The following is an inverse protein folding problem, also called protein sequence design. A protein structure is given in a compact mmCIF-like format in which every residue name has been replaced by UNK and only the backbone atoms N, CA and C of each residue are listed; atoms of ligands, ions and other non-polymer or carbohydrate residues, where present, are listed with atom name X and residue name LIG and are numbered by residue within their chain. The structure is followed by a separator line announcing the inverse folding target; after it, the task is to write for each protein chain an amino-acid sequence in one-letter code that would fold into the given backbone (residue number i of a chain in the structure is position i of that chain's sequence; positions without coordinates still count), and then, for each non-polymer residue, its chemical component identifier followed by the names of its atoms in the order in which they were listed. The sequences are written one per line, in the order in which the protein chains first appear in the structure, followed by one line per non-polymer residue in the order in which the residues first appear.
data_IF_680071965871
#
_entry.id   IF_680071965871
#
_cell.length_a   1.000
_cell.length_b   1.000
_cell.length_c   1.000
_cell.angle_alpha   90.00
_cell.angle_beta   90.00
_cell.angle_gamma   90.00
#
_symmetry.space_group_name_H-M   'P 1'
#
loop_
_entity.id
_entity.type
_entity.pdbx_description
1 polymer ?
#
# COMPACT_ATOMS: atom_id res chain seq x y z
N UNK A 1 11.47 12.93 5.10
CA UNK A 1 10.34 13.71 4.18
C UNK A 1 9.21 13.53 4.97
N UNK A 2 8.44 14.02 5.07
CA UNK A 2 6.97 13.52 6.04
C UNK A 2 5.79 14.28 5.07
N UNK A 3 5.45 14.16 4.26
CA UNK A 3 3.96 14.53 3.42
C UNK A 3 2.99 14.27 4.26
N UNK A 4 2.01 14.90 4.35
CA UNK A 4 0.45 15.27 4.80
C UNK A 4 -0.49 14.96 4.12
N UNK A 5 -1.32 14.46 3.87
CA UNK A 5 -2.29 14.35 3.39
C UNK A 5 -3.75 14.14 4.38
N UNK A 6 -4.38 14.75 3.47
CA UNK A 6 -6.10 15.87 4.05
C UNK A 6 -6.71 15.02 3.35
N UNK A 7 -8.15 14.28 3.88
CA UNK A 7 -8.73 13.68 3.20
C UNK A 7 -10.69 14.85 3.52
N UNK A 8 -10.71 15.64 2.26
CA UNK A 8 -11.67 16.21 2.00
C UNK A 8 -13.20 15.32 2.13
N UNK A 9 -14.12 16.14 2.82
CA UNK A 9 -15.42 14.60 2.72
C UNK A 9 -16.06 15.26 1.18
N UNK A 10 -15.98 14.45 0.09
CA UNK A 10 -16.95 13.61 -0.88
C UNK A 10 -16.28 13.11 -1.92
N UNK A 11 -16.45 12.19 -2.26
CA UNK A 11 -16.31 11.33 -2.84
C UNK A 11 -16.62 11.79 -4.30
N UNK A 12 -16.95 12.82 -4.62
CA UNK A 12 -16.61 13.14 -6.17
C UNK A 12 -15.75 14.37 -6.24
N UNK A 13 -14.92 14.52 -5.02
CA UNK A 13 -14.08 15.84 -5.20
C UNK A 13 -12.59 15.39 -3.90
N UNK A 14 -11.81 14.36 -4.46
CA UNK A 14 -10.32 13.78 -4.10
C UNK A 14 -9.93 14.63 -4.35
N UNK A 15 -9.49 15.89 -3.54
CA UNK A 15 -8.31 16.43 -4.30
C UNK A 15 -6.64 15.87 -3.22
N UNK A 16 -5.93 15.07 -4.02
CA UNK A 16 -4.68 14.77 -3.85
C UNK A 16 -3.96 15.94 -3.35
N UNK A 17 -3.96 16.26 -2.39
CA UNK A 17 -3.48 17.60 -2.10
C UNK A 17 -1.62 17.52 -1.36
N UNK A 18 -1.05 18.30 -1.98
CA UNK A 18 0.54 18.39 -1.32
C UNK A 18 0.83 19.17 -0.44
N UNK A 19 1.07 19.32 0.64
CA UNK A 19 1.80 21.10 1.37
C UNK A 19 3.14 20.58 1.66
N UNK A 20 4.07 21.37 1.18
CA UNK A 20 5.34 21.81 1.16
C UNK A 20 5.62 22.02 2.74
N UNK A 21 7.36 22.28 3.13
CA UNK A 21 7.62 22.95 4.45
C UNK A 21 6.94 24.28 4.73
N UNK A 22 7.36 24.80 3.35
CA UNK A 22 7.00 26.84 2.82
C UNK A 22 5.25 26.70 2.81
N UNK A 23 4.49 25.81 2.61
CA UNK A 23 3.20 25.87 3.33
C UNK A 23 2.64 26.22 1.94
N UNK A 24 2.94 25.68 0.44
CA UNK A 24 2.23 26.07 -0.85
C UNK A 24 1.69 24.67 -0.93
N UNK A 25 0.23 24.54 -1.33
CA UNK A 25 -0.48 23.55 -1.53
C UNK A 25 -0.37 23.14 -2.90
N UNK A 26 -0.02 21.93 -3.39
CA UNK A 26 0.23 21.35 -5.16
C UNK A 26 -0.79 20.28 -5.19
N UNK A 27 -1.16 20.11 -6.04
CA UNK A 27 -1.49 18.78 -6.95
C UNK A 27 -0.78 17.42 -6.98
N UNK A 28 -0.73 16.41 -6.11
CA UNK A 28 -0.01 15.37 -5.91
C UNK A 28 -0.14 14.34 -7.66
N UNK A 29 -1.00 14.32 -7.81
CA UNK A 29 -1.60 13.70 -9.21
C UNK A 29 -0.85 14.40 -10.43
N UNK A 30 -0.29 15.96 -10.25
CA UNK A 30 0.05 16.67 -11.31
C UNK A 30 1.89 16.70 -11.13
N UNK A 31 2.44 15.92 -10.04
CA UNK A 31 3.61 15.84 -9.80
C UNK A 31 4.42 14.93 -10.61
N UNK A 32 5.86 15.50 -10.99
CA UNK A 32 6.64 14.60 -11.42
C UNK A 32 6.88 13.27 -10.90
N UNK A 33 6.67 13.24 -9.68
CA UNK A 33 6.90 11.65 -8.49
C UNK A 33 5.71 10.82 -8.90
N UNK A 34 5.08 11.52 -8.93
CA UNK A 34 3.35 10.90 -9.23
C UNK A 34 3.33 10.10 -10.54
N UNK A 35 3.76 11.09 -11.49
CA UNK A 35 3.82 10.53 -13.13
C UNK A 35 4.91 9.15 -13.19
N UNK A 36 6.02 9.52 -12.48
CA UNK A 36 7.32 8.63 -12.56
C UNK A 36 6.68 7.21 -11.80
N UNK A 37 5.96 7.23 -10.80
CA UNK A 37 5.66 5.97 -10.29
C UNK A 37 4.23 5.30 -10.96
N UNK A 38 3.97 6.32 -11.68
CA UNK A 38 2.92 5.32 -12.54
C UNK A 38 3.33 4.62 -13.66
N UNK A 39 3.92 5.68 -14.67
CA UNK A 39 4.90 5.31 -15.71
C UNK A 39 5.61 3.39 -14.98
N UNK A 40 6.14 3.79 -13.62
CA UNK A 40 6.99 2.56 -13.29
C UNK A 40 5.75 1.20 -13.54
N UNK A 41 4.42 1.80 -12.61
CA UNK A 41 3.80 0.67 -12.31
C UNK A 41 2.89 0.08 -13.55
N UNK A 42 2.76 0.81 -14.53
CA UNK A 42 2.64 0.64 -16.10
C UNK A 42 3.46 -0.26 -16.68
N UNK A 43 4.75 -0.07 -16.82
CA UNK A 43 5.37 -0.72 -17.37
C UNK A 43 5.53 -2.59 -16.41
N UNK A 44 5.97 -2.29 -15.29
CA UNK A 44 5.78 -3.63 -14.55
C UNK A 44 4.42 -4.67 -14.67
N UNK A 45 2.97 -3.95 -14.93
CA UNK A 45 1.92 -4.08 -15.38
C UNK A 45 1.71 -5.02 -17.16
N UNK A 46 2.20 -4.03 -17.81
CA UNK A 46 2.54 -4.34 -19.06
C UNK A 46 3.79 -5.45 -19.60
N UNK A 47 4.54 -6.14 -18.57
CA UNK A 47 5.20 -7.01 -18.18
C UNK A 47 4.93 -8.37 -17.73
N UNK A 48 3.91 -8.29 -17.41
CA UNK A 48 3.02 -9.26 -16.81
C UNK A 48 3.35 -9.24 -15.29
N UNK A 49 4.22 -8.08 -14.47
CA UNK A 49 4.75 -8.36 -12.89
C UNK A 49 3.58 -8.30 -11.90
N UNK A 50 2.08 -7.41 -12.50
CA UNK A 50 1.87 -7.18 -11.67
C UNK A 50 0.15 -8.12 -11.94
N UNK A 51 -1.08 -8.51 -10.97
CA UNK A 51 -2.13 -9.27 -11.63
C UNK A 51 -3.01 -8.46 -12.41
N UNK A 52 -2.91 -8.72 -14.04
CA UNK A 52 -3.81 -8.44 -14.28
C UNK A 52 -5.21 -7.77 -13.73
N UNK A 53 -5.86 -8.60 -12.97
CA UNK A 53 -7.00 -8.16 -12.15
C UNK A 53 -6.85 -7.37 -10.87
N UNK A 54 -5.90 -7.01 -10.76
CA UNK A 54 -5.83 -5.70 -9.53
C UNK A 54 -6.73 -5.29 -9.23
N UNK A 55 -7.75 -4.42 -10.00
CA UNK A 55 -8.62 -3.29 -9.87
C UNK A 55 -10.41 -4.30 -9.80
N UNK A 56 -10.12 -5.74 -10.22
CA UNK A 56 -11.31 -6.59 -9.81
C UNK A 56 -11.45 -7.54 -9.24
N UNK A 57 -10.50 -8.09 -8.52
CA UNK A 57 -10.12 -9.04 -8.03
C UNK A 57 -10.41 -9.04 -6.22
N UNK A 58 -11.45 -9.75 -5.59
CA UNK A 58 -11.48 -9.98 -4.33
C UNK A 58 -10.61 -9.66 -3.30
N UNK A 59 -10.26 -8.70 -2.40
CA UNK A 59 -9.52 -9.23 -1.23
C UNK A 59 -8.97 -10.57 -0.63
N UNK A 60 -10.46 -11.25 -0.88
CA UNK A 60 -10.45 -12.28 -0.34
C UNK A 60 -9.24 -13.93 -1.34
N UNK A 61 -9.70 -13.65 -2.56
CA UNK A 61 -8.99 -14.43 -3.30
C UNK A 61 -7.61 -13.42 -3.70
N UNK A 62 -7.15 -12.27 -3.69
CA UNK A 62 -5.97 -12.08 -3.13
C UNK A 62 -5.16 -12.87 -2.45
N UNK A 63 -5.93 -12.45 -0.79
CA UNK A 63 -5.36 -13.54 -0.03
C UNK A 63 -5.26 -14.31 0.35
N UNK A 64 -5.86 -15.41 -0.76
CA UNK A 64 -6.00 -17.29 -0.64
C UNK A 64 -4.52 -17.18 -1.65
N UNK A 65 -4.65 -16.44 -2.99
CA UNK A 65 -3.01 -16.57 -3.97
C UNK A 65 -1.98 -16.26 -3.06
N UNK A 66 -1.63 -15.82 -2.48
CA UNK A 66 -0.30 -15.25 -1.44
C UNK A 66 -0.29 -16.52 -0.49
N UNK A 67 -1.18 -16.69 0.02
CA UNK A 67 -1.08 -18.05 1.00
C UNK A 67 -0.51 -19.34 0.32
N UNK A 68 -0.80 -19.50 -1.04
CA UNK A 68 -0.41 -20.32 -1.99
C UNK A 68 0.95 -19.93 -2.48
N UNK A 69 2.07 -18.82 -1.93
CA UNK A 69 2.87 -18.98 -2.55
C UNK A 69 2.46 -18.24 -4.11
N UNK A 70 1.98 -17.24 -4.43
CA UNK A 70 1.73 -17.07 -5.88
C UNK A 70 2.32 -15.70 -6.17
N UNK A 71 2.47 -14.97 -5.42
CA UNK A 71 3.49 -13.75 -5.48
C UNK A 71 4.87 -13.95 -4.71
N UNK A 72 5.68 -13.27 -5.37
CA UNK A 72 7.10 -12.80 -4.90
C UNK A 72 7.27 -11.92 -4.05
N UNK A 73 6.55 -10.98 -4.31
CA UNK A 73 6.39 -9.75 -3.25
C UNK A 73 5.07 -9.03 -2.66
N UNK A 74 5.22 -8.46 -1.61
CA UNK A 74 3.95 -7.90 -1.14
C UNK A 74 4.25 -6.96 -0.38
N UNK A 75 3.62 -5.66 -0.06
CA UNK A 75 3.55 -4.87 0.46
C UNK A 75 2.91 -5.05 2.04
N UNK A 76 3.71 -5.31 3.35
CA UNK A 76 2.48 -5.70 4.13
C UNK A 76 3.10 -5.51 5.71
N UNK A 77 2.98 -5.70 6.75
CA UNK A 77 3.17 -5.09 8.41
C UNK A 77 3.60 -6.48 8.82
N UNK A 78 3.48 -7.63 8.43
CA UNK A 78 4.59 -8.89 9.00
C UNK A 78 4.39 -9.90 7.84
N UNK A 79 5.22 -11.43 8.42
CA UNK A 79 4.92 -12.14 7.97
C UNK A 79 3.86 -13.02 7.99
N UNK A 80 3.43 -13.64 7.60
CA UNK A 80 2.38 -14.32 7.91
C UNK A 80 3.20 -16.28 8.03
N UNK A 81 2.40 -16.85 8.89
CA UNK A 81 3.31 -18.13 9.53
C UNK A 81 2.02 -19.16 8.52
N UNK A 82 1.13 -18.69 7.87
CA UNK A 82 0.33 -19.47 6.82
C UNK A 82 0.59 -19.99 5.74
N UNK A 83 2.08 -19.92 5.14
CA UNK A 83 2.51 -19.93 3.93
C UNK A 83 3.20 -21.01 3.97
N UNK A 84 4.43 -21.59 4.98
CA UNK A 84 4.99 -22.75 4.96
C UNK A 84 3.73 -24.03 5.37
N UNK A 85 2.65 -23.69 6.19
CA UNK A 85 1.71 -24.71 5.98
C UNK A 85 1.13 -25.22 4.38
N UNK A 86 0.69 -24.57 3.85
CA UNK A 86 0.20 -24.27 2.99
C UNK A 86 1.17 -25.26 1.95
N UNK A 87 2.69 -24.33 1.47
CA UNK A 87 3.59 -24.60 0.39
C UNK A 87 5.15 -25.33 1.33
N UNK A 88 5.02 -26.70 1.60
CA UNK A 88 6.13 -27.06 2.57
C UNK A 88 7.07 -26.73 1.71
N UNK A 89 7.98 -26.24 3.02
CA UNK A 89 9.62 -25.64 2.15
C UNK A 89 9.26 -24.32 1.60
N UNK A 90 8.74 -24.05 1.73
CA UNK A 90 8.62 -22.31 1.43
C UNK A 90 9.04 -21.50 2.72
N UNK A 91 9.60 -20.58 2.84
CA UNK A 91 10.34 -19.99 3.35
C UNK A 91 9.84 -18.19 2.63
N UNK A 92 9.36 -17.47 4.37
CA UNK A 92 9.03 -16.31 3.83
C UNK A 92 9.92 -15.41 4.75
N UNK A 93 10.25 -14.01 3.89
CA UNK A 93 11.02 -12.81 5.11
C UNK A 93 10.73 -12.23 4.50
N UNK A 94 10.76 -11.15 5.32
CA UNK A 94 10.64 -9.34 5.16
C UNK A 94 11.68 -8.24 5.14
N UNK A 95 11.69 -7.62 4.20
CA UNK A 95 12.73 -6.71 4.13
C UNK A 95 12.35 -5.70 4.13
N UNK A 96 12.98 -4.38 4.73
CA UNK A 96 12.78 -2.72 4.46
C UNK A 96 13.28 -2.30 3.20
N UNK A 97 12.26 -1.48 2.13
CA UNK A 97 12.61 -0.74 1.21
C UNK A 97 13.86 0.21 1.22
N UNK A 98 14.01 1.07 2.99
CA UNK A 98 14.83 1.59 3.44
C UNK A 98 15.22 1.41 4.57
N UNK A 99 16.47 1.74 4.83
CA UNK A 99 17.25 1.82 5.92
C UNK A 99 17.10 2.97 7.39
N UNK A 100 16.36 3.85 6.30
CA UNK A 100 16.02 5.27 7.19
C UNK A 100 15.36 4.42 8.74
N UNK A 101 14.77 5.61 9.43
CA UNK A 101 14.08 5.57 10.96
C UNK A 101 12.64 4.75 10.46
N UNK A 102 12.50 3.62 11.02
CA UNK A 102 11.38 2.97 10.74
C UNK A 102 10.31 2.97 11.30
N UNK A 103 9.48 3.89 11.08
CA UNK A 103 8.00 4.12 11.51
C UNK A 103 7.30 3.67 11.10
N UNK A 104 6.64 2.50 12.10
CA UNK A 104 5.00 1.74 11.85
C UNK A 104 4.52 2.97 11.62
N UNK A 105 3.25 3.06 10.75
CA UNK A 105 2.37 4.06 10.79
C UNK A 105 1.15 3.28 11.48
N UNK A 106 1.16 3.16 12.37
CA UNK A 106 -0.33 2.45 12.70
C UNK A 106 -1.21 3.48 12.62
N UNK A 107 -1.75 3.25 11.66
CA UNK A 107 -2.93 4.29 11.15
C UNK A 107 -3.86 4.49 12.46
N UNK A 108 -3.79 5.71 12.84
CA UNK A 108 -5.00 5.84 13.98
C UNK A 108 -6.10 5.78 13.40
N UNK A 109 -6.75 4.34 13.68
CA UNK A 109 -8.11 4.05 12.95
C UNK A 109 -8.83 4.86 14.01
N UNK A 110 -10.04 5.38 13.56
CA UNK A 110 -11.12 5.90 14.88
C UNK A 110 -11.32 4.79 15.82
N UNK A 111 -10.52 4.74 16.55
CA UNK A 111 -11.27 3.79 17.65
C UNK A 111 -12.06 5.09 18.79
N UNK A 112 -13.25 5.10 18.66
CA UNK A 112 -14.35 6.03 19.24
C UNK A 112 -14.46 4.73 20.23
N UNK A 113 -13.91 5.09 21.45
CA UNK A 113 -14.04 3.70 22.39
C UNK A 113 -15.27 4.82 23.16
N UNK A 114 -16.24 3.35 22.79
CA UNK A 114 -17.57 3.71 23.30
C UNK A 114 -17.19 3.64 24.46
N UNK A 115 -17.64 4.28 26.00
CA UNK A 115 -17.27 4.01 27.44
C UNK A 115 -18.46 3.13 27.45
N UNK A 116 -18.12 1.11 27.47
CA UNK A 116 -19.35 0.94 28.24
C UNK A 116 -19.73 1.63 29.67
N UNK A 117 -20.50 2.30 30.12
CA UNK A 117 -21.38 2.56 30.81
C UNK A 117 -22.56 1.60 31.21
#
# INVERSE_FOLDING_TARGET
MAAWFSFGRSQRDLFFDRADQEGEVSSWIESEEFKRDAAFFREAYQKGLINADVLTAPTEVVNNEEQLGRFLFREGDGVNDQLPKKVPGAMLEGYFLNESIKFRSYGVRNSNGVSAT
#
